data_IF_143211344408
#
_entry.id   IF_143211344408
#
_cell.length_a   1.000
_cell.length_b   1.000
_cell.length_c   1.000
_cell.angle_alpha   90.00
_cell.angle_beta   90.00
_cell.angle_gamma   90.00
#
_symmetry.space_group_name_H-M   'P 1'
#
loop_
_entity.id
_entity.type
_entity.pdbx_description
1 polymer ?
#
# COMPACT_ATOMS: atom_id res chain seq x y z
N UNK A 1 -32.95 83.62 -36.19
CA UNK A 1 -33.45 83.46 -35.37
C UNK A 1 -32.54 82.35 -34.75
N UNK A 2 -31.57 82.83 -33.56
CA UNK A 2 -30.77 81.65 -33.12
C UNK A 2 -31.10 80.78 -31.81
N UNK A 3 -31.49 79.30 -31.79
CA UNK A 3 -31.70 78.71 -30.90
C UNK A 3 -31.11 78.73 -29.38
N UNK A 4 -31.38 78.60 -28.41
CA UNK A 4 -30.95 78.63 -27.08
C UNK A 4 -30.08 77.94 -27.33
N UNK A 5 -28.75 78.16 -26.67
CA UNK A 5 -27.97 76.54 -26.17
C UNK A 5 -28.77 76.23 -24.56
N UNK A 6 -28.59 75.17 -24.99
CA UNK A 6 -29.25 74.37 -23.94
C UNK A 6 -27.66 74.16 -22.51
N UNK A 7 -28.11 74.87 -21.39
CA UNK A 7 -27.02 74.53 -20.08
C UNK A 7 -26.88 73.35 -19.70
N UNK A 8 -26.03 73.03 -19.93
CA UNK A 8 -25.54 71.18 -19.02
C UNK A 8 -26.00 71.75 -17.68
N UNK A 9 -27.03 70.81 -16.98
CA UNK A 9 -27.64 70.02 -15.58
C UNK A 9 -26.82 70.08 -14.47
N UNK A 10 -25.92 70.94 -13.98
CA UNK A 10 -25.22 71.13 -12.64
C UNK A 10 -25.72 69.81 -11.74
N UNK A 11 -24.68 68.39 -11.74
CA UNK A 11 -25.46 67.68 -10.86
C UNK A 11 -25.55 68.45 -9.44
N UNK A 12 -26.13 68.02 -8.57
CA UNK A 12 -25.97 69.02 -7.54
C UNK A 12 -24.65 68.39 -6.20
N UNK A 13 -24.04 68.87 -5.93
CA UNK A 13 -23.07 68.46 -5.62
C UNK A 13 -23.56 67.41 -3.89
N UNK A 14 -24.18 67.59 -3.69
CA UNK A 14 -25.05 66.56 -2.48
C UNK A 14 -24.71 64.67 -2.86
N UNK A 15 -25.09 64.66 -3.99
CA UNK A 15 -25.45 63.42 -4.46
C UNK A 15 -23.89 62.58 -5.28
N UNK A 16 -23.28 63.75 -5.87
CA UNK A 16 -21.84 63.52 -5.84
C UNK A 16 -21.08 62.79 -4.25
N UNK A 17 -21.48 63.44 -2.96
CA UNK A 17 -20.46 62.70 -1.95
C UNK A 17 -21.65 62.08 -1.58
N UNK A 18 -22.95 61.55 -1.24
CA UNK A 18 -23.35 60.40 -1.14
C UNK A 18 -23.10 59.37 -2.03
N UNK A 19 -23.02 59.33 -3.42
CA UNK A 19 -22.53 58.27 -4.44
C UNK A 19 -21.14 57.91 -3.74
N UNK A 20 -20.27 59.05 -3.31
CA UNK A 20 -18.76 58.46 -3.14
C UNK A 20 -18.46 57.59 -1.81
N UNK A 21 -19.86 58.37 -1.03
CA UNK A 21 -19.73 57.56 0.20
C UNK A 21 -20.37 55.92 0.06
N UNK A 22 -21.61 55.88 -0.58
CA UNK A 22 -21.69 54.64 -1.00
C UNK A 22 -20.97 53.43 -1.21
N UNK A 23 -20.13 54.15 -2.42
CA UNK A 23 -19.04 53.63 -3.65
C UNK A 23 -18.23 52.65 -2.44
N UNK A 24 -17.70 53.86 -1.28
CA UNK A 24 -16.43 53.50 -0.22
C UNK A 24 -17.03 52.53 0.45
N UNK A 25 -18.03 52.56 1.32
CA UNK A 25 -18.67 51.33 1.69
C UNK A 25 -18.48 50.42 1.35
N UNK A 26 -19.40 49.64 -0.21
CA UNK A 26 -19.57 48.72 -0.66
C UNK A 26 -18.08 48.05 -1.08
N UNK A 27 -17.10 49.19 -1.26
CA UNK A 27 -15.70 48.55 -1.75
C UNK A 27 -15.35 48.05 -0.40
N UNK A 28 -15.55 48.64 0.95
CA UNK A 28 -14.97 48.03 2.28
C UNK A 28 -15.66 46.86 2.49
N UNK A 29 -16.42 46.64 2.52
CA UNK A 29 -17.36 45.62 2.43
C UNK A 29 -17.14 44.25 1.53
N UNK A 30 -16.84 44.64 0.44
CA UNK A 30 -16.36 43.95 -0.53
C UNK A 30 -15.12 43.03 -0.31
N UNK A 31 -14.34 44.27 -0.18
CA UNK A 31 -12.65 44.06 1.00
C UNK A 31 -12.93 42.83 2.26
N UNK A 32 -13.87 43.06 2.66
CA UNK A 32 -13.57 42.28 4.05
C UNK A 32 -14.34 41.12 3.54
N UNK A 33 -15.54 40.80 2.90
CA UNK A 33 -15.40 39.39 2.24
C UNK A 33 -14.66 38.88 1.73
N UNK A 34 -14.16 39.76 0.80
CA UNK A 34 -12.81 38.66 0.12
C UNK A 34 -11.83 38.66 1.32
N UNK A 35 -11.62 38.66 1.91
CA UNK A 35 -10.34 38.77 3.27
C UNK A 35 -11.07 37.36 3.60
N UNK A 36 -12.43 37.33 4.36
CA UNK A 36 -13.03 36.28 4.82
C UNK A 36 -12.69 34.66 4.39
N UNK A 37 -13.29 34.67 3.13
CA UNK A 37 -13.54 34.20 1.91
C UNK A 37 -12.04 33.06 1.32
N UNK A 38 -10.71 34.36 1.84
CA UNK A 38 -9.55 33.80 1.27
C UNK A 38 -9.20 32.98 2.52
N UNK A 39 -9.42 33.16 3.87
CA UNK A 39 -8.93 32.91 4.99
C UNK A 39 -9.32 31.38 5.07
N UNK A 40 -10.93 31.30 4.89
CA UNK A 40 -11.55 30.03 4.73
C UNK A 40 -11.24 29.18 3.78
N UNK A 41 -10.79 29.37 2.55
CA UNK A 41 -10.20 28.61 1.37
C UNK A 41 -9.05 28.04 2.05
N UNK A 42 -7.99 28.89 2.48
CA UNK A 42 -6.86 28.45 3.29
C UNK A 42 -7.12 27.26 3.98
N UNK A 43 -8.09 27.56 5.26
CA UNK A 43 -8.03 26.88 6.03
C UNK A 43 -8.53 25.76 6.10
N UNK A 44 -9.66 25.66 4.58
CA UNK A 44 -10.37 24.52 3.98
C UNK A 44 -9.49 23.35 3.51
N UNK A 45 -8.73 24.76 2.44
CA UNK A 45 -7.15 23.68 1.74
C UNK A 45 -6.29 22.60 2.63
N UNK A 46 -6.01 23.10 3.81
CA UNK A 46 -4.96 22.62 4.58
C UNK A 46 -5.68 21.58 5.78
N UNK A 47 -6.86 21.83 5.93
CA UNK A 47 -7.51 20.44 6.42
C UNK A 47 -7.43 19.54 5.69
N UNK A 48 -8.54 19.71 4.22
CA UNK A 48 -7.79 18.62 3.41
C UNK A 48 -7.00 17.88 3.22
N UNK A 49 -5.65 18.34 3.06
CA UNK A 49 -4.83 18.19 2.59
C UNK A 49 -4.08 16.89 3.65
N UNK A 50 -4.26 17.53 5.13
CA UNK A 50 -3.33 17.00 6.21
C UNK A 50 -4.69 15.35 6.38
N UNK A 51 -5.86 15.31 5.75
CA UNK A 51 -6.89 14.35 6.38
C UNK A 51 -6.11 13.23 4.98
N UNK A 52 -5.55 13.63 3.66
CA UNK A 52 -5.35 13.00 2.57
C UNK A 52 -4.23 12.32 3.01
N UNK A 53 -3.43 12.94 3.95
CA UNK A 53 -1.93 12.90 4.30
C UNK A 53 -1.80 11.60 5.08
N UNK A 54 -2.67 12.09 6.07
CA UNK A 54 -3.14 10.69 7.78
C UNK A 54 -4.19 9.42 7.32
N UNK A 55 -4.46 9.33 5.61
CA UNK A 55 -5.63 8.55 5.39
C UNK A 55 -4.26 7.29 4.79
N UNK A 56 -3.69 8.21 3.60
CA UNK A 56 -2.26 7.49 2.96
C UNK A 56 -1.53 6.67 3.97
N UNK A 57 -1.03 7.79 4.92
CA UNK A 57 0.10 6.62 5.81
C UNK A 57 -0.48 6.31 7.05
N UNK A 58 -1.85 6.36 7.13
CA UNK A 58 -2.55 5.23 7.66
C UNK A 58 -2.98 3.57 6.96
N UNK A 59 -2.88 3.79 5.71
CA UNK A 59 -3.07 2.86 4.96
C UNK A 59 -1.77 1.87 4.38
N UNK A 60 -0.92 2.68 4.68
CA UNK A 60 0.74 2.33 4.34
C UNK A 60 1.02 1.68 5.62
N UNK A 61 0.55 1.92 7.14
CA UNK A 61 1.08 1.53 8.33
C UNK A 61 0.61 -0.26 8.12
N UNK A 62 -0.75 -0.22 7.69
CA UNK A 62 -1.66 -1.31 7.89
C UNK A 62 -0.98 -2.12 7.00
N UNK A 63 -1.15 -2.09 5.65
CA UNK A 63 -0.22 -2.59 4.17
C UNK A 63 1.40 -3.12 5.05
N UNK A 64 2.21 -2.18 5.70
CA UNK A 64 3.51 -2.47 6.12
C UNK A 64 3.62 -3.45 7.63
N UNK A 65 2.75 -3.52 8.11
CA UNK A 65 2.11 -4.21 9.41
C UNK A 65 1.55 -5.96 8.87
N UNK A 66 0.76 -6.13 8.01
CA UNK A 66 0.22 -7.01 7.10
C UNK A 66 1.45 -7.88 6.83
N UNK A 67 2.24 -6.62 5.69
CA UNK A 67 2.99 -8.03 5.03
C UNK A 67 4.09 -8.37 6.25
N UNK A 68 4.76 -7.44 7.06
CA UNK A 68 5.49 -7.97 8.19
C UNK A 68 5.26 -8.94 9.15
N UNK A 69 3.70 -9.64 9.14
CA UNK A 69 2.74 -10.72 9.37
C UNK A 69 3.62 -11.81 8.71
N UNK A 70 3.20 -11.92 7.34
CA UNK A 70 3.33 -12.80 6.12
C UNK A 70 4.89 -13.13 6.16
N UNK A 71 5.62 -12.66 6.37
CA UNK A 71 7.00 -12.28 6.28
C UNK A 71 7.61 -13.31 7.51
N UNK A 72 6.82 -12.53 8.70
CA UNK A 72 7.25 -13.64 10.04
C UNK A 72 6.74 -14.57 9.91
N UNK A 73 5.62 -15.55 9.70
CA UNK A 73 4.70 -16.57 9.12
C UNK A 73 5.91 -17.21 8.39
N UNK A 74 6.53 -16.55 7.20
CA UNK A 74 7.06 -17.49 6.30
C UNK A 74 8.79 -17.59 6.75
N UNK A 75 9.20 -16.87 7.68
CA UNK A 75 10.39 -17.48 8.47
C UNK A 75 10.17 -18.20 9.43
N UNK A 76 8.86 -18.12 10.06
CA UNK A 76 8.42 -19.44 11.03
C UNK A 76 8.30 -20.86 10.57
N UNK A 77 8.13 -20.95 9.12
CA UNK A 77 7.93 -22.16 8.44
C UNK A 77 9.31 -22.63 8.05
N UNK A 78 10.18 -21.43 7.41
CA UNK A 78 11.39 -21.53 6.75
C UNK A 78 12.89 -22.14 8.25
N UNK A 79 12.34 -21.74 9.47
CA UNK A 79 13.07 -22.30 10.67
C UNK A 79 12.60 -23.71 11.29
N UNK A 80 11.52 -23.85 11.20
CA UNK A 80 10.80 -24.96 11.44
C UNK A 80 11.16 -26.02 10.21
N UNK A 81 11.06 -26.05 8.94
CA UNK A 81 11.86 -27.30 7.96
C UNK A 81 13.35 -27.06 8.31
N UNK A 82 14.14 -26.17 8.53
CA UNK A 82 15.36 -26.38 8.72
C UNK A 82 15.79 -27.47 10.49
N UNK A 83 15.02 -27.41 11.10
CA UNK A 83 15.41 -27.67 12.42
C UNK A 83 14.88 -28.61 12.04
N UNK A 84 13.51 -29.37 11.28
CA UNK A 84 13.21 -30.51 11.13
C UNK A 84 14.11 -31.44 10.32
N UNK A 85 14.85 -30.54 9.45
CA UNK A 85 16.27 -31.40 8.14
C UNK A 85 17.53 -31.86 8.63
N UNK A 86 17.71 -31.00 10.66
CA UNK A 86 18.69 -31.44 11.08
C UNK A 86 18.53 -32.48 12.17
N UNK A 87 17.06 -32.59 12.92
CA UNK A 87 16.71 -33.30 13.75
C UNK A 87 15.76 -34.41 13.21
N UNK A 88 15.36 -34.78 12.49
CA UNK A 88 14.60 -35.90 12.07
C UNK A 88 15.56 -37.12 11.26
N UNK A 89 15.29 -38.18 11.60
CA UNK A 89 15.87 -39.37 10.87
C UNK A 89 15.67 -38.77 9.32
N UNK A 90 16.91 -39.77 8.68
CA UNK A 90 17.00 -39.36 7.34
C UNK A 90 16.12 -40.50 6.31
N UNK A 91 14.63 -40.36 6.81
CA UNK A 91 13.94 -40.84 6.17
C UNK A 91 13.06 -40.69 4.81
N UNK A 92 13.11 -40.55 4.13
CA UNK A 92 12.51 -39.84 2.87
C UNK A 92 10.30 -39.96 3.14
N UNK A 93 10.26 -41.35 2.97
CA UNK A 93 8.60 -41.65 3.52
C UNK A 93 8.02 -40.36 4.27
N UNK A 94 8.98 -40.57 5.82
CA UNK A 94 8.86 -39.46 6.61
C UNK A 94 8.89 -38.29 6.32
N UNK A 95 9.92 -37.71 5.75
CA UNK A 95 9.91 -36.48 4.97
C UNK A 95 8.75 -35.72 4.22
N UNK A 96 8.30 -36.45 3.69
CA UNK A 96 7.48 -36.27 2.54
C UNK A 96 6.17 -36.26 3.19
N UNK A 97 5.85 -37.19 4.13
CA UNK A 97 4.75 -36.90 4.84
C UNK A 97 4.08 -35.92 6.13
N UNK A 98 5.82 -35.24 6.19
CA UNK A 98 5.67 -33.94 7.14
C UNK A 98 5.67 -32.53 6.93
N UNK A 99 6.91 -32.65 5.32
CA UNK A 99 6.82 -31.08 5.14
C UNK A 99 5.75 -30.52 4.38
N UNK A 100 4.71 -31.27 3.61
CA UNK A 100 3.77 -30.88 2.77
C UNK A 100 2.71 -30.65 4.13
N UNK A 101 2.44 -30.81 5.21
CA UNK A 101 1.59 -30.32 6.75
C UNK A 101 2.14 -28.98 6.84
N UNK A 102 3.81 -29.14 6.86
CA UNK A 102 4.15 -27.80 7.32
C UNK A 102 3.94 -26.29 6.46
N UNK A 103 3.74 -26.90 5.18
CA UNK A 103 3.50 -25.84 4.25
C UNK A 103 2.08 -25.27 4.20
N UNK A 104 0.98 -26.31 4.35
CA UNK A 104 0.24 -26.20 3.96
C UNK A 104 -0.95 -25.77 5.60
N UNK A 105 -0.34 -25.05 5.65
CA UNK A 105 -0.80 -24.44 7.69
C UNK A 105 -2.27 -24.27 7.23
N UNK A 106 -3.64 -24.79 7.23
CA UNK A 106 -5.26 -24.75 7.36
C UNK A 106 -5.61 -22.86 7.33
N UNK A 107 -4.40 -22.11 7.99
CA UNK A 107 -5.08 -20.99 8.07
C UNK A 107 -4.43 -19.73 7.26
N UNK A 108 -3.74 -20.47 6.69
CA UNK A 108 -2.68 -19.47 5.54
C UNK A 108 -1.63 -20.15 4.58
N UNK A 109 -2.51 -21.39 4.09
CA UNK A 109 -2.24 -21.93 2.98
C UNK A 109 -1.92 -20.92 1.44
N UNK A 110 -3.23 -20.34 1.40
CA UNK A 110 -2.86 -19.18 0.40
C UNK A 110 -1.50 -18.65 0.37
N UNK A 111 -0.89 -17.43 1.46
CA UNK A 111 0.58 -16.64 1.19
C UNK A 111 1.52 -17.71 1.26
N UNK A 112 1.71 -18.78 0.98
CA UNK A 112 3.20 -19.75 1.03
C UNK A 112 2.74 -20.44 0.15
N UNK A 113 3.83 -19.86 -1.25
CA UNK A 113 3.49 -20.43 -2.91
C UNK A 113 4.08 -22.32 -2.66
N UNK A 114 5.18 -22.41 -1.66
CA UNK A 114 5.58 -23.56 -1.21
C UNK A 114 6.83 -23.57 -1.18
N UNK A 115 7.47 -24.60 -0.27
CA UNK A 115 8.94 -24.67 0.10
C UNK A 115 9.55 -26.50 0.06
N UNK A 116 10.47 -26.44 0.91
CA UNK A 116 11.30 -27.62 0.70
C UNK A 116 12.53 -27.48 1.64
N UNK A 117 13.22 -28.82 1.37
CA UNK A 117 14.29 -28.94 2.51
C UNK A 117 14.91 -29.42 1.41
N UNK A 118 16.45 -29.00 1.02
CA UNK A 118 17.72 -29.59 0.31
C UNK A 118 18.84 -29.68 1.28
N UNK A 119 18.81 -30.66 1.46
CA UNK A 119 19.81 -31.35 1.75
C UNK A 119 21.39 -30.88 1.17
N UNK A 120 22.57 -30.69 2.20
CA UNK A 120 23.80 -30.79 1.13
C UNK A 120 24.07 -32.38 0.13
N UNK A 121 24.74 -32.03 -0.48
CA UNK A 121 25.35 -33.30 -1.07
C UNK A 121 25.83 -34.43 -0.24
N UNK A 122 25.25 -35.56 -0.39
CA UNK A 122 25.40 -36.31 0.88
C UNK A 122 25.01 -36.72 1.72
N UNK A 123 24.48 -35.37 2.48
CA UNK A 123 24.21 -35.38 3.79
C UNK A 123 22.49 -35.91 3.92
N UNK A 124 21.94 -36.46 3.20
CA UNK A 124 20.68 -37.29 3.25
C UNK A 124 20.74 -38.57 2.90
N UNK A 125 21.90 -39.02 2.23
CA UNK A 125 22.42 -40.40 2.35
C UNK A 125 24.15 -40.72 1.53
N UNK A 126 24.68 -41.23 1.49
CA UNK A 126 25.59 -41.09 1.30
C UNK A 126 25.70 -41.60 -0.06
N UNK A 127 26.78 -40.94 -1.05
CA UNK A 127 27.12 -41.30 -2.58
C UNK A 127 25.31 -40.45 -3.36
N UNK A 128 24.88 -39.44 -2.40
CA UNK A 128 23.51 -39.45 -3.34
C UNK A 128 23.76 -37.72 -3.22
N UNK A 129 24.14 -37.32 -4.57
CA UNK A 129 24.85 -35.94 -4.69
C UNK A 129 23.49 -35.19 -4.65
N UNK A 130 22.18 -35.08 -5.32
CA UNK A 130 21.32 -33.91 -5.07
C UNK A 130 20.46 -35.21 -4.69
N UNK A 131 19.68 -34.75 -3.37
CA UNK A 131 18.32 -35.01 -2.98
C UNK A 131 17.40 -33.52 -2.58
N UNK A 132 16.61 -33.70 -3.13
CA UNK A 132 15.62 -32.56 -2.34
C UNK A 132 14.48 -33.00 -2.43
N UNK A 133 13.41 -32.31 -1.47
CA UNK A 133 12.02 -32.63 -0.38
C UNK A 133 11.15 -31.43 -1.04
N UNK A 134 10.90 -31.36 -2.46
CA UNK A 134 10.15 -29.85 -2.34
C UNK A 134 8.77 -29.93 -3.12
N UNK A 135 7.71 -28.89 -2.68
CA UNK A 135 6.36 -28.89 -2.57
C UNK A 135 6.04 -27.35 -2.66
N UNK A 136 5.57 -27.16 -4.55
CA UNK A 136 5.00 -26.19 -4.82
C UNK A 136 3.25 -25.84 -5.22
N UNK A 137 2.67 -24.66 -4.92
CA UNK A 137 1.02 -25.06 -5.56
C UNK A 137 1.13 -24.87 -7.25
N UNK A 138 0.19 -25.57 -7.51
CA UNK A 138 -0.17 -26.09 -9.18
C UNK A 138 -0.57 -24.82 -8.86
N UNK A 139 -1.63 -24.69 -10.50
CA UNK A 139 -2.35 -23.76 -10.94
C UNK A 139 -3.74 -23.96 -10.32
N UNK A 140 -4.30 -25.02 -9.63
CA UNK A 140 -5.65 -25.01 -8.57
C UNK A 140 -5.23 -24.32 -6.96
N UNK A 141 -4.00 -24.34 -6.76
CA UNK A 141 -3.56 -23.51 -5.25
C UNK A 141 -3.15 -24.96 -4.24
N UNK A 142 -3.21 -26.64 -5.08
CA UNK A 142 -2.73 -27.58 -4.27
C UNK A 142 -1.15 -27.80 -4.19
N UNK A 143 -0.88 -27.87 -3.28
CA UNK A 143 0.50 -28.71 -2.83
C UNK A 143 0.72 -29.64 -3.58
N UNK A 144 2.15 -29.93 -4.90
CA UNK A 144 2.11 -30.91 -5.52
C UNK A 144 4.17 -31.06 -5.16
N UNK A 145 4.26 -32.41 -5.13
CA UNK A 145 5.63 -32.96 -5.07
C UNK A 145 6.34 -32.58 -6.55
N UNK A 146 7.47 -32.17 -6.06
CA UNK A 146 8.36 -31.40 -7.49
C UNK A 146 9.96 -32.45 -7.18
N UNK A 147 9.74 -33.50 -8.22
CA UNK A 147 11.18 -34.74 -7.84
C UNK A 147 12.06 -34.12 -8.80
N UNK A 148 11.91 -33.10 -9.83
CA UNK A 148 12.82 -32.56 -11.09
C UNK A 148 13.90 -32.13 -10.65
N UNK A 149 14.27 -31.51 -9.76
CA UNK A 149 15.75 -31.07 -8.55
C UNK A 149 16.69 -32.39 -8.16
N UNK A 150 15.97 -33.94 -8.23
CA UNK A 150 16.59 -34.61 -7.76
C UNK A 150 17.59 -35.32 -9.19
N UNK A 151 16.88 -35.16 -10.07
CA UNK A 151 17.25 -35.46 -11.55
C UNK A 151 18.95 -35.17 -11.91
N UNK A 152 20.04 -36.11 -12.86
CA UNK A 152 20.91 -35.28 -12.92
C UNK A 152 21.34 -34.03 -13.73
N UNK A 153 19.57 -33.95 -14.91
CA UNK A 153 19.33 -33.19 -15.69
C UNK A 153 18.84 -32.06 -15.07
N UNK A 154 18.34 -32.22 -13.85
CA UNK A 154 17.25 -30.72 -13.47
C UNK A 154 17.71 -29.42 -12.94
N UNK A 155 16.81 -28.46 -12.87
CA UNK A 155 17.08 -27.39 -12.69
C UNK A 155 17.92 -27.35 -11.24
N UNK A 156 18.61 -26.91 -10.93
CA UNK A 156 19.92 -27.56 -9.71
C UNK A 156 20.47 -25.69 -9.69
#
# INVERSE_FOLDING_TARGET
MPEPASTPARVPFRRSLQLKVLVGVLLGVAMMLSAVLLVFYAQGYQLLRERESGLASSAAQRLASEMGQQLALAEGVAASLANLGELLPKDAALWQALIPNLIDLEQHGDLIAGGGIWPEPGAFAPGVARRSFFWGRNADGRLAYYDDYNRPDGPG
#
